data_IF_764903972101
#
_entry.id   IF_764903972101
#
_cell.length_a   1.000
_cell.length_b   1.000
_cell.length_c   1.000
_cell.angle_alpha   90.00
_cell.angle_beta   90.00
_cell.angle_gamma   90.00
#
_symmetry.space_group_name_H-M   'P 1'
#
loop_
_entity.id
_entity.type
_entity.pdbx_description
1 polymer ?
#
# COMPACT_ATOMS: atom_id res chain seq x y z
N UNK A 1 40.13 -33.38 34.36
CA UNK A 1 39.44 -32.32 33.71
C UNK A 1 38.68 -32.09 31.79
N UNK A 2 37.28 -32.88 32.21
CA UNK A 2 36.74 -33.85 31.05
C UNK A 2 35.09 -32.66 31.31
N UNK A 3 34.67 -32.49 32.41
CA UNK A 3 33.24 -32.54 32.63
C UNK A 3 32.69 -30.91 32.18
N UNK A 4 33.61 -30.15 31.98
CA UNK A 4 33.45 -28.68 31.75
C UNK A 4 33.23 -28.65 30.01
N UNK A 5 32.98 -29.65 29.12
CA UNK A 5 32.96 -29.66 28.21
C UNK A 5 31.98 -29.82 27.29
N UNK A 6 31.30 -30.33 27.75
CA UNK A 6 29.70 -30.75 27.66
C UNK A 6 28.63 -29.46 28.09
N UNK A 7 28.98 -28.87 29.00
CA UNK A 7 28.04 -28.03 29.37
C UNK A 7 28.22 -27.04 28.52
N UNK A 8 29.14 -26.25 27.14
CA UNK A 8 29.48 -25.63 26.15
C UNK A 8 28.91 -25.80 25.22
N UNK A 9 28.23 -27.34 25.11
CA UNK A 9 27.95 -27.57 23.76
C UNK A 9 25.99 -27.83 24.01
N UNK A 10 25.45 -27.89 24.95
CA UNK A 10 24.01 -27.52 24.98
C UNK A 10 23.28 -26.51 24.38
N UNK A 11 24.11 -25.11 24.38
CA UNK A 11 23.31 -23.95 24.03
C UNK A 11 23.34 -23.80 22.79
N UNK A 12 24.14 -24.76 21.84
CA UNK A 12 24.33 -24.74 20.46
C UNK A 12 23.45 -25.67 19.69
N UNK A 13 22.47 -26.74 20.78
CA UNK A 13 22.00 -27.31 20.11
C UNK A 13 20.39 -26.80 20.20
N UNK A 14 20.56 -26.20 21.09
CA UNK A 14 19.26 -25.31 21.46
C UNK A 14 18.84 -23.98 20.25
N UNK A 15 19.92 -23.37 19.73
CA UNK A 15 20.14 -22.79 18.41
C UNK A 15 19.68 -23.37 17.43
N UNK A 16 19.91 -24.62 17.18
CA UNK A 16 19.54 -25.91 16.07
C UNK A 16 17.91 -25.97 15.72
N UNK A 17 17.82 -26.19 16.43
CA UNK A 17 16.18 -26.91 17.13
C UNK A 17 15.36 -26.11 17.09
N UNK A 18 15.14 -24.60 17.00
CA UNK A 18 13.90 -23.72 16.90
C UNK A 18 13.77 -23.81 15.67
N UNK A 19 12.87 -24.62 14.86
CA UNK A 19 12.20 -24.28 13.91
C UNK A 19 11.46 -22.86 14.10
N UNK A 20 11.69 -21.65 13.60
CA UNK A 20 11.29 -20.31 13.45
C UNK A 20 9.44 -20.86 13.25
N UNK A 21 8.23 -20.79 13.86
CA UNK A 21 7.09 -21.14 13.74
C UNK A 21 6.97 -19.32 12.88
N UNK A 22 7.24 -19.34 11.83
CA UNK A 22 6.96 -18.46 11.15
C UNK A 22 5.60 -19.01 10.80
N UNK A 23 4.11 -17.43 11.28
CA UNK A 23 3.03 -17.34 10.90
C UNK A 23 3.00 -17.65 9.53
N UNK A 24 1.84 -18.44 9.12
CA UNK A 24 1.68 -19.29 8.01
C UNK A 24 0.15 -18.15 7.40
N UNK A 25 -0.06 -17.44 8.28
CA UNK A 25 -1.16 -16.60 7.98
C UNK A 25 -0.77 -15.26 7.10
N UNK A 26 -1.43 -15.11 6.06
CA UNK A 26 -1.02 -14.29 4.77
C UNK A 26 -1.40 -12.99 5.79
N UNK A 27 -0.45 -12.01 5.56
CA UNK A 27 -1.25 -10.69 5.86
C UNK A 27 -1.94 -9.76 4.98
N UNK A 28 -3.15 -9.48 5.75
CA UNK A 28 -4.38 -8.71 5.14
C UNK A 28 -4.39 -7.26 5.96
N UNK A 29 -3.36 -6.65 4.71
CA UNK A 29 -3.37 -5.11 4.86
C UNK A 29 -4.74 -4.33 4.98
N UNK A 30 -5.38 -3.60 5.99
CA UNK A 30 -7.10 -2.95 5.62
C UNK A 30 -6.74 -2.42 4.09
N UNK A 31 -8.14 -2.28 3.60
CA UNK A 31 -8.37 -1.52 2.60
C UNK A 31 -8.20 0.03 3.11
N UNK A 32 -8.01 1.30 2.41
CA UNK A 32 -7.95 2.54 2.40
C UNK A 32 -9.61 2.80 2.53
N UNK A 33 -10.31 3.98 2.79
CA UNK A 33 -11.52 4.65 2.90
C UNK A 33 -11.35 5.37 1.92
N UNK A 34 -11.82 5.68 0.73
CA UNK A 34 -12.20 6.91 -0.13
C UNK A 34 -12.96 7.77 0.55
N UNK A 35 -13.02 8.94 0.50
CA UNK A 35 -13.85 10.34 0.94
C UNK A 35 -14.37 11.29 -0.17
N UNK A 36 -13.17 11.56 -0.78
CA UNK A 36 -13.44 12.69 -1.51
C UNK A 36 -12.31 12.69 -3.14
N UNK A 37 -13.08 12.81 -3.47
CA UNK A 37 -12.71 13.08 -5.54
C UNK A 37 -12.75 14.95 -5.53
N UNK A 38 -11.73 15.88 -5.87
CA UNK A 38 -11.92 17.18 -6.31
C UNK A 38 -11.18 17.58 -7.10
N UNK A 39 -11.24 18.29 -8.11
CA UNK A 39 -10.47 19.30 -9.19
C UNK A 39 -9.46 20.18 -8.51
N UNK A 40 -8.09 19.97 -9.16
CA UNK A 40 -6.87 20.59 -8.61
C UNK A 40 -6.48 21.41 -9.74
N UNK A 41 -5.30 22.04 -9.48
CA UNK A 41 -5.02 22.79 -10.90
C UNK A 41 -3.97 21.69 -11.82
N UNK A 42 -3.34 20.85 -11.15
CA UNK A 42 -2.87 19.23 -11.99
C UNK A 42 -3.64 18.60 -12.60
N UNK A 43 -4.92 18.33 -12.01
CA UNK A 43 -6.34 17.11 -11.99
C UNK A 43 -6.48 17.02 -11.18
N UNK A 44 -6.84 16.09 -10.33
CA UNK A 44 -7.49 16.00 -8.90
C UNK A 44 -6.42 15.62 -7.86
N UNK A 45 -7.10 16.05 -6.76
CA UNK A 45 -6.96 15.17 -5.16
C UNK A 45 -8.37 14.67 -5.10
N UNK A 46 -7.76 13.06 -4.58
CA UNK A 46 -7.72 12.08 -4.26
C UNK A 46 -7.94 11.86 -2.36
N UNK A 47 -8.84 12.30 -1.81
CA UNK A 47 -8.61 12.18 -0.38
C UNK A 47 -9.14 10.45 0.48
N UNK A 48 -8.28 10.58 0.55
CA UNK A 48 -8.87 9.15 1.60
C UNK A 48 -8.42 9.13 3.39
N UNK A 49 -9.17 8.09 3.95
CA UNK A 49 -8.40 7.76 5.29
C UNK A 49 -7.70 6.34 5.22
N UNK A 50 -6.58 5.70 5.67
CA UNK A 50 -5.70 4.83 6.09
C UNK A 50 -5.44 4.62 7.23
N UNK A 51 -5.09 3.52 8.34
CA UNK A 51 -4.06 3.16 9.14
C UNK A 51 -2.89 2.89 8.41
N UNK A 52 -1.78 2.88 9.18
CA UNK A 52 -0.98 2.67 8.33
C UNK A 52 -0.99 1.04 8.86
N UNK A 53 -0.56 0.03 7.68
CA UNK A 53 -0.99 -1.24 7.69
C UNK A 53 0.06 -1.83 7.97
N UNK A 54 1.33 -2.65 8.76
CA UNK A 54 1.83 -3.82 8.89
C UNK A 54 3.29 -2.81 8.26
N UNK A 55 4.38 -3.75 8.56
CA UNK A 55 6.01 -3.26 8.64
C UNK A 55 6.81 -3.28 7.09
N UNK A 56 5.78 -4.09 6.65
CA UNK A 56 5.80 -3.84 4.66
C UNK A 56 5.11 -3.72 4.01
N UNK A 57 4.99 -2.06 4.51
CA UNK A 57 3.75 -1.35 3.60
C UNK A 57 4.28 -1.15 2.41
N UNK A 58 4.04 -0.70 0.95
CA UNK A 58 5.36 -0.45 -0.19
C UNK A 58 4.20 0.50 -0.27
N UNK A 59 3.31 0.71 -0.55
CA UNK A 59 1.97 2.01 -1.01
C UNK A 59 0.79 1.40 -1.30
N UNK A 60 0.23 2.34 -2.52
CA UNK A 60 -1.36 2.78 -2.96
C UNK A 60 -1.21 1.90 -4.34
N UNK A 61 -2.29 1.24 -5.36
CA UNK A 61 -2.55 1.20 -6.23
C UNK A 61 -4.09 1.43 -6.86
N UNK A 62 -4.24 2.01 -7.69
CA UNK A 62 -5.55 2.55 -8.43
C UNK A 62 -5.80 2.31 -9.32
N UNK A 63 -7.02 1.66 -9.17
CA UNK A 63 -7.87 1.15 -10.41
C UNK A 63 -8.72 2.28 -11.19
N UNK A 64 -8.85 2.30 -12.58
CA UNK A 64 -9.73 2.93 -12.57
C UNK A 64 -10.88 2.49 -13.75
N UNK A 65 -12.20 2.88 -14.02
CA UNK A 65 -12.67 2.17 -14.85
C UNK A 65 -13.93 2.82 -15.36
N UNK A 66 -14.64 2.57 -16.48
CA UNK A 66 -15.88 2.96 -16.77
C UNK A 66 -17.36 2.64 -15.77
N UNK A 67 -17.14 1.82 -14.89
CA UNK A 67 -18.19 1.39 -14.16
C UNK A 67 -17.56 0.87 -12.78
N UNK A 68 -18.20 0.54 -11.68
CA UNK A 68 -18.00 0.44 -10.25
C UNK A 68 -17.29 -1.12 -10.02
N UNK A 69 -17.94 -1.93 -10.84
CA UNK A 69 -17.44 -3.28 -10.47
C UNK A 69 -16.04 -3.72 -11.15
N UNK A 70 -15.82 -3.29 -11.97
CA UNK A 70 -14.55 -3.24 -13.07
C UNK A 70 -13.36 -2.55 -12.26
N UNK A 71 -13.99 -1.65 -12.02
CA UNK A 71 -12.51 -0.48 -11.02
C UNK A 71 -12.39 -1.41 -9.68
N UNK A 72 -13.37 -1.98 -8.95
CA UNK A 72 -13.04 -3.16 -8.15
C UNK A 72 -12.51 -4.43 -8.26
N UNK A 73 -13.32 -4.64 -9.34
CA UNK A 73 -12.29 -6.40 -9.52
C UNK A 73 -11.65 -6.45 -11.06
N UNK A 74 -10.62 -5.50 -11.33
CA UNK A 74 -9.76 -5.26 -12.66
C UNK A 74 -9.51 -7.20 -12.89
N UNK A 75 -9.57 -7.08 -13.89
CA UNK A 75 -9.16 -8.61 -14.74
C UNK A 75 -8.01 -8.80 -14.44
N UNK A 76 -6.81 -8.24 -14.40
CA UNK A 76 -5.48 -7.88 -13.96
C UNK A 76 -5.21 -6.84 -12.49
N UNK A 77 -4.94 -8.25 -11.44
CA UNK A 77 -4.74 -6.98 -10.00
C UNK A 77 -3.04 -6.38 -10.15
N UNK A 78 -2.61 -6.70 -11.51
CA UNK A 78 -1.33 -6.11 -11.38
C UNK A 78 -1.20 -4.14 -12.34
N UNK A 79 -2.80 -4.36 -13.03
CA UNK A 79 -2.75 -3.18 -14.10
C UNK A 79 -3.20 -1.94 -13.78
N UNK A 80 -2.91 -2.11 -11.94
CA UNK A 80 -3.14 -0.52 -11.22
C UNK A 80 -2.44 0.20 -11.56
N UNK A 81 -2.70 1.72 -11.28
CA UNK A 81 -1.57 2.89 -10.94
C UNK A 81 -1.19 2.92 -9.96
N UNK A 82 0.58 3.03 -9.84
CA UNK A 82 1.07 2.95 -8.36
C UNK A 82 1.26 3.67 -8.18
N UNK A 83 1.25 4.52 -6.67
CA UNK A 83 1.75 5.68 -5.87
C UNK A 83 3.08 5.68 -6.03
N UNK A 84 3.42 6.69 -6.73
CA UNK A 84 4.88 7.32 -7.32
C UNK A 84 5.21 8.70 -6.42
N UNK A 85 6.36 9.00 -6.02
CA UNK A 85 7.39 10.10 -6.00
C UNK A 85 7.05 10.84 -4.30
N UNK A 86 6.57 9.54 -3.79
CA UNK A 86 5.52 10.39 -2.51
C UNK A 86 6.51 9.33 -0.80
N UNK A 87 6.16 10.11 0.17
CA UNK A 87 6.59 9.59 1.57
C UNK A 87 5.65 8.31 2.05
N UNK A 88 5.69 7.25 1.69
CA UNK A 88 5.21 6.54 1.73
C UNK A 88 5.50 5.80 3.46
N UNK A 89 6.49 5.99 3.94
CA UNK A 89 7.25 5.48 4.79
C UNK A 89 6.69 6.33 6.32
N UNK A 90 5.89 7.30 6.28
CA UNK A 90 5.25 7.90 7.93
C UNK A 90 3.90 7.91 7.33
N UNK A 91 2.95 6.82 7.55
CA UNK A 91 1.88 7.50 8.19
C UNK A 91 2.00 7.29 9.84
N UNK A 92 1.89 7.89 10.58
CA UNK A 92 1.97 7.87 11.58
C UNK A 92 0.97 7.71 12.48
N UNK A 93 0.80 6.19 12.94
CA UNK A 93 -0.74 5.20 13.39
C UNK A 93 -1.45 6.42 14.17
N UNK A 94 -2.29 7.14 13.46
CA UNK A 94 -3.57 7.32 13.45
C UNK A 94 -4.26 8.04 12.23
N UNK A 95 -5.82 8.24 12.48
CA UNK A 95 -7.02 7.88 11.51
C UNK A 95 -6.81 9.50 11.08
N UNK A 96 -5.88 9.95 9.99
CA UNK A 96 -5.33 11.15 9.26
C UNK A 96 -5.99 11.15 8.20
N UNK A 97 -6.29 12.10 7.48
CA UNK A 97 -6.68 12.00 6.17
C UNK A 97 -5.73 12.75 5.41
N UNK A 98 -5.22 11.77 4.57
CA UNK A 98 -4.22 11.83 3.34
C UNK A 98 -4.96 12.26 2.23
N UNK A 99 -3.82 13.00 1.13
CA UNK A 99 -4.38 13.31 -0.18
C UNK A 99 -3.76 12.24 -0.93
N UNK A 100 -4.20 12.06 -2.52
CA UNK A 100 -2.79 11.55 -3.30
C UNK A 100 -3.49 12.77 -4.72
N UNK A 101 -2.46 12.70 -5.16
CA UNK A 101 -2.25 13.77 -6.20
C UNK A 101 -2.34 12.82 -7.67
N UNK A 102 -3.96 12.96 -8.37
CA UNK A 102 -4.19 12.14 -9.75
C UNK A 102 -3.90 13.32 -10.42
N UNK A 103 -2.90 13.02 -11.58
CA UNK A 103 -2.49 13.66 -12.70
C UNK A 103 -1.37 12.83 -13.67
N UNK A 104 -1.57 13.74 -14.94
CA UNK A 104 -0.92 12.97 -15.83
C UNK A 104 0.25 13.38 -16.22
N UNK A 105 0.78 14.33 -15.65
CA UNK A 105 2.22 15.20 -15.57
C UNK A 105 3.01 14.41 -14.49
N UNK A 106 4.29 13.90 -15.53
CA UNK A 106 5.07 13.20 -14.27
C UNK A 106 5.98 13.79 -13.60
N UNK A 107 6.93 14.24 -13.05
CA UNK A 107 7.66 15.41 -11.97
C UNK A 107 7.56 15.10 -10.23
N UNK A 108 7.94 15.75 -9.54
CA UNK A 108 7.18 15.61 -7.84
C UNK A 108 5.82 16.05 -7.93
N UNK A 109 5.78 16.34 -6.41
CA UNK A 109 4.04 16.45 -6.31
C UNK A 109 4.41 17.45 -6.32
N UNK A 110 2.97 18.13 -6.96
CA UNK A 110 2.49 19.56 -7.45
C UNK A 110 2.60 20.16 -5.54
N UNK A 111 2.64 21.49 -4.98
CA UNK A 111 2.30 22.34 -4.35
C UNK A 111 1.31 22.27 -3.87
N UNK A 112 0.99 22.16 -2.50
CA UNK A 112 -0.60 22.23 -2.22
C UNK A 112 -1.27 23.63 -2.07
N UNK A 113 -1.87 23.76 -3.11
CA UNK A 113 -3.18 24.84 -3.04
C UNK A 113 -3.98 25.07 -2.19
N UNK A 114 -4.72 26.48 -2.12
CA UNK A 114 -5.73 26.66 -0.96
C UNK A 114 -6.85 26.00 -0.99
N UNK A 115 -7.34 25.40 0.20
CA UNK A 115 -8.22 24.45 0.15
C UNK A 115 -8.00 23.15 -0.06
N UNK A 116 -6.83 22.56 -0.63
CA UNK A 116 -6.14 21.36 -0.70
C UNK A 116 -5.74 20.27 0.63
N UNK A 117 -5.68 19.37 0.84
CA UNK A 117 -5.20 18.57 1.82
C UNK A 117 -3.61 18.52 2.16
N UNK A 118 -2.99 19.67 3.15
CA UNK A 118 -1.53 19.55 3.62
C UNK A 118 -0.75 18.12 3.57
N UNK A 119 -1.26 16.97 3.69
CA UNK A 119 -0.81 15.47 4.27
C UNK A 119 -0.90 15.15 2.61
N UNK A 120 -0.59 15.13 1.61
CA UNK A 120 -0.31 14.76 0.30
C UNK A 120 0.76 13.92 0.19
N UNK A 121 0.29 12.18 -0.24
CA UNK A 121 1.49 11.29 0.37
C UNK A 121 2.32 10.63 -0.80
N UNK A 122 0.78 11.07 -2.09
CA UNK A 122 2.06 10.68 -3.28
C UNK A 122 1.28 11.16 -4.63
N UNK A 123 2.00 10.58 -5.63
CA UNK A 123 1.27 11.15 -7.17
C UNK A 123 0.86 10.02 -7.93
N UNK A 124 0.06 9.77 -8.38
CA UNK A 124 -0.50 8.98 -9.74
C UNK A 124 -0.42 9.53 -10.74
N UNK A 125 0.36 9.00 -11.74
CA UNK A 125 0.04 9.38 -13.15
C UNK A 125 -0.91 8.78 -14.02
N UNK A 126 -2.11 9.52 -13.79
CA UNK A 126 -3.15 9.22 -14.26
C UNK A 126 -4.14 10.16 -15.33
N UNK A 127 -4.94 10.27 -16.57
CA UNK A 127 -5.58 11.15 -16.79
C UNK A 127 -6.94 10.27 -16.38
N UNK A 128 -7.70 11.24 -16.09
CA UNK A 128 -9.10 10.76 -15.44
C UNK A 128 -10.24 11.76 -16.61
N UNK A 129 -11.56 11.16 -16.94
CA UNK A 129 -12.41 11.32 -17.24
C UNK A 129 -13.74 11.40 -16.17
N UNK A 130 -14.67 12.31 -16.53
CA UNK A 130 -16.01 12.54 -15.83
C UNK A 130 -16.76 11.38 -16.06
N UNK A 131 -17.11 10.79 -15.02
CA UNK A 131 -17.96 9.57 -14.78
C UNK A 131 -16.93 8.48 -14.59
N UNK A 132 -15.80 8.13 -14.48
CA UNK A 132 -14.90 6.74 -14.29
C UNK A 132 -15.13 7.14 -12.96
N UNK A 133 -14.79 5.76 -13.02
CA UNK A 133 -14.78 4.86 -11.02
C UNK A 133 -13.47 4.50 -10.65
N UNK A 134 -13.19 5.06 -9.38
CA UNK A 134 -11.84 4.67 -8.65
C UNK A 134 -11.71 3.95 -7.73
N UNK A 135 -10.96 3.12 -7.81
CA UNK A 135 -11.03 2.04 -6.21
C UNK A 135 -9.27 2.09 -5.82
N UNK A 136 -9.48 2.28 -5.15
CA UNK A 136 -8.04 1.77 -4.01
C UNK A 136 -7.34 0.93 -3.53
N UNK A 137 -6.63 0.10 -3.09
CA UNK A 137 -6.00 -1.23 -3.16
C UNK A 137 -4.12 -0.80 -2.21
N UNK A 138 -4.26 -0.74 -0.84
CA UNK A 138 -2.80 -1.03 -0.16
C UNK A 138 -2.03 -2.51 -0.89
N UNK A 139 -0.93 -2.19 -1.22
CA UNK A 139 -0.07 -2.60 -1.18
C UNK A 139 1.05 -3.45 -0.32
N UNK A 140 1.27 -4.14 -0.20
CA UNK A 140 2.40 -5.19 1.26
C UNK A 140 2.74 -6.05 0.13
N UNK A 141 4.88 -5.71 0.79
CA UNK A 141 5.37 -6.88 0.55
C UNK A 141 5.39 -8.26 1.24
N UNK A 142 5.36 -9.30 0.70
CA UNK A 142 5.09 -10.48 1.12
C UNK A 142 6.50 -11.29 0.89
N UNK A 143 7.28 -11.44 1.84
CA UNK A 143 8.90 -12.61 1.88
C UNK A 143 8.27 -13.91 1.89
N UNK A 144 8.51 -15.02 0.79
CA UNK A 144 8.54 -16.41 1.12
C UNK A 144 9.75 -16.56 1.50
N UNK A 145 9.81 -16.84 2.50
CA UNK A 145 11.53 -17.56 2.75
C UNK A 145 11.27 -18.70 2.49
N UNK A 146 10.39 -19.67 2.63
CA UNK A 146 10.20 -21.33 1.99
C UNK A 146 10.55 -21.42 0.85
N UNK A 147 11.95 -21.70 0.37
CA UNK A 147 12.61 -22.30 -1.04
C UNK A 147 13.52 -21.02 -1.91
N UNK A 148 14.20 -20.44 -1.01
CA UNK A 148 15.18 -19.92 -1.86
C UNK A 148 15.23 -18.69 -2.90
N UNK A 149 13.64 -18.11 -3.21
CA UNK A 149 13.31 -17.01 -4.28
C UNK A 149 12.17 -17.01 -4.46
N UNK A 150 11.03 -16.26 -4.06
CA UNK A 150 9.75 -15.57 -3.66
C UNK A 150 9.57 -14.55 -2.60
N UNK A 151 9.62 -13.14 -3.06
CA UNK A 151 9.03 -11.96 -2.95
C UNK A 151 8.22 -11.33 -3.78
N UNK A 152 6.99 -11.20 -2.92
CA UNK A 152 5.64 -11.00 -4.20
C UNK A 152 5.24 -9.67 -4.05
N UNK A 153 3.81 -9.47 -3.87
CA UNK A 153 3.58 -8.22 -3.77
C UNK A 153 1.55 -8.81 -3.44
N UNK A 154 0.74 -8.42 -1.64
CA UNK A 154 -0.09 -9.01 -1.83
C UNK A 154 -1.10 -7.72 -1.71
N UNK A 155 -2.29 -7.31 -1.93
CA UNK A 155 -3.23 -6.67 -2.18
C UNK A 155 -4.06 -6.68 -1.23
N UNK A 156 -4.86 -5.82 -0.40
CA UNK A 156 -5.45 -5.44 -0.13
C UNK A 156 -6.87 -5.82 -0.80
N UNK A 157 -8.08 -6.12 0.32
CA UNK A 157 -9.55 -5.51 -0.01
C UNK A 157 -9.71 -4.41 -1.48
N UNK A 158 -10.00 -4.09 -2.00
CA UNK A 158 -10.71 -3.23 -2.51
C UNK A 158 -11.41 -2.26 -1.50
N UNK A 159 -10.85 -0.81 -1.88
CA UNK A 159 -11.92 0.13 -1.23
C UNK A 159 -13.13 0.30 -1.37
N UNK A 160 -14.20 1.43 -1.03
CA UNK A 160 -15.35 1.67 -1.18
C UNK A 160 -14.85 2.40 -3.40
N UNK A 161 -15.41 2.63 -3.85
CA UNK A 161 -15.11 3.58 -5.14
C UNK A 161 -15.93 4.84 -5.59
N UNK A 162 -15.63 5.77 -5.26
CA UNK A 162 -15.24 6.98 -6.21
C UNK A 162 -15.61 6.94 -7.19
N UNK A 163 -16.83 8.18 -7.85
CA UNK A 163 -17.24 8.72 -9.35
C UNK A 163 -16.64 9.89 -9.05
N UNK A 164 -15.54 10.13 -10.26
CA UNK A 164 -15.13 11.49 -11.20
C UNK A 164 -15.99 12.37 -11.22
N UNK A 165 -16.41 13.11 -10.47
CA UNK A 165 -17.17 14.66 -11.02
C UNK A 165 -17.59 14.91 -12.55
#
# INVERSE_FOLDING_TARGET
MKRFSILFLLPWIFFCWGCPHYSTTRLISTPPTLISISPIASGYELRLRAGNPELLFTGYRLYVAGNENDSRNPADPNSGIECVNGVLNLIPNQPLEYSIELSPNNGPLAAVGTGENANRICKMNVTLASGQYLTLRSQVLVISITGGSTSGFVFSMPSNSLRVP
#
